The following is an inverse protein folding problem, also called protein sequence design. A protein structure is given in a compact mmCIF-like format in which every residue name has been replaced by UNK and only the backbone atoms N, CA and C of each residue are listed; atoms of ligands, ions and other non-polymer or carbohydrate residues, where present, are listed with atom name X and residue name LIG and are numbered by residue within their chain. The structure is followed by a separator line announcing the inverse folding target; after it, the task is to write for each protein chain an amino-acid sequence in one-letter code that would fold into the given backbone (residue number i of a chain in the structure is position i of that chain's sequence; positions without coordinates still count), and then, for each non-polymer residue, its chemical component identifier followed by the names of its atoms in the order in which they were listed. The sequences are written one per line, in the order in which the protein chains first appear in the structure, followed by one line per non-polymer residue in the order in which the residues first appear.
data_IF_766116413648
#
_entry.id   IF_766116413648
#
_cell.length_a   1.000
_cell.length_b   1.000
_cell.length_c   1.000
_cell.angle_alpha   90.00
_cell.angle_beta   90.00
_cell.angle_gamma   90.00
#
_symmetry.space_group_name_H-M   'P 1'
#
loop_
_entity.id
_entity.type
_entity.pdbx_description
1 polymer ?
#
# COMPACT_ATOMS: atom_id res chain seq x y z
N UNK A 1 24.21 72.87 14.86
CA UNK A 1 23.82 71.34 15.91
C UNK A 1 22.38 70.83 15.31
N UNK A 2 22.11 69.79 14.06
CA UNK A 2 21.40 69.72 13.48
C UNK A 2 21.13 67.96 13.87
N UNK A 3 19.68 68.50 14.48
CA UNK A 3 19.27 67.41 15.36
C UNK A 3 18.27 65.76 14.07
N UNK A 4 18.75 65.42 13.41
CA UNK A 4 18.43 64.26 12.77
C UNK A 4 17.23 63.35 13.56
N UNK A 5 16.13 63.88 13.13
CA UNK A 5 15.14 63.27 13.70
C UNK A 5 14.42 62.05 13.07
N UNK A 6 14.97 60.82 13.82
CA UNK A 6 14.89 59.55 13.02
C UNK A 6 12.89 59.54 12.85
N UNK A 7 12.83 59.74 11.45
CA UNK A 7 11.94 59.47 10.72
C UNK A 7 11.55 58.01 11.12
N UNK A 8 10.69 57.33 11.55
CA UNK A 8 10.38 55.77 12.16
C UNK A 8 9.33 55.70 10.71
N UNK A 9 10.35 55.02 9.72
CA UNK A 9 9.57 54.85 8.70
C UNK A 9 8.54 53.35 9.07
N UNK A 10 6.95 53.16 9.03
CA UNK A 10 6.26 52.44 9.68
C UNK A 10 6.03 51.52 8.07
N UNK A 11 6.70 50.78 8.04
CA UNK A 11 6.80 49.67 6.92
C UNK A 11 4.96 49.43 6.89
N UNK A 12 4.70 50.41 5.86
CA UNK A 12 3.29 49.65 5.77
C UNK A 12 3.21 48.82 4.64
N UNK A 13 2.47 47.56 4.40
CA UNK A 13 2.38 46.30 4.11
C UNK A 13 2.21 46.81 2.62
N UNK A 14 2.59 47.37 1.96
CA UNK A 14 2.51 47.60 0.48
C UNK A 14 1.43 46.70 -0.53
N UNK A 15 2.26 45.68 -0.09
CA UNK A 15 1.60 43.76 -1.03
C UNK A 15 0.09 43.77 -0.28
N UNK A 16 -0.19 43.79 0.98
CA UNK A 16 -1.29 43.26 1.45
C UNK A 16 -2.38 44.53 1.00
N UNK A 17 -2.20 45.96 1.04
CA UNK A 17 -3.14 46.79 0.53
C UNK A 17 -3.33 46.32 -0.92
N UNK A 18 -2.27 46.51 -1.95
CA UNK A 18 -2.65 46.16 -3.04
C UNK A 18 -3.51 44.94 -3.57
N UNK A 19 -3.16 43.04 -2.67
CA UNK A 19 -4.09 42.50 -3.12
C UNK A 19 -5.16 42.50 -2.21
N UNK A 20 -5.77 43.09 -1.05
CA UNK A 20 -6.70 43.52 -0.64
C UNK A 20 -7.45 44.69 -1.05
N UNK A 21 -7.24 45.47 -2.34
CA UNK A 21 -7.38 46.56 -2.93
C UNK A 21 -8.36 45.94 -4.09
N UNK A 22 -7.92 44.69 -5.10
CA UNK A 22 -8.80 43.80 -5.91
C UNK A 22 -8.47 42.57 -5.54
N UNK A 23 -10.08 42.03 -5.15
CA UNK A 23 -9.95 41.04 -4.25
C UNK A 23 -10.30 39.50 -5.14
N UNK A 24 -11.36 40.14 -6.74
CA UNK A 24 -11.12 39.38 -7.56
C UNK A 24 -9.78 38.52 -8.27
N UNK A 25 -8.26 39.79 -8.20
CA UNK A 25 -7.36 38.80 -8.80
C UNK A 25 -6.55 37.67 -7.09
N UNK A 26 -7.07 38.54 -6.43
CA UNK A 26 -6.88 37.79 -4.54
C UNK A 26 -7.24 36.12 -4.64
N UNK A 27 -8.61 35.94 -5.33
CA UNK A 27 -9.18 35.09 -5.36
C UNK A 27 -8.88 34.33 -6.44
N UNK A 28 -8.83 34.70 -7.54
CA UNK A 28 -8.44 33.78 -8.75
C UNK A 28 -6.84 33.32 -8.27
N UNK A 29 -5.68 34.01 -7.84
CA UNK A 29 -4.65 33.62 -7.20
C UNK A 29 -4.44 32.39 -6.41
N UNK A 30 -5.09 32.67 -5.40
CA UNK A 30 -5.40 31.77 -4.13
C UNK A 30 -5.56 30.58 -4.79
N UNK A 31 -6.74 30.52 -5.31
CA UNK A 31 -7.68 29.22 -6.41
C UNK A 31 -6.74 28.27 -7.15
N UNK A 32 -6.52 28.97 -7.52
CA UNK A 32 -4.61 28.44 -8.94
C UNK A 32 -3.71 27.99 -7.87
N UNK A 33 -3.70 29.12 -6.56
CA UNK A 33 -2.14 28.17 -5.72
C UNK A 33 -2.76 26.94 -5.22
N UNK A 34 -4.15 26.93 -4.74
CA UNK A 34 -4.76 25.65 -3.79
C UNK A 34 -5.14 25.01 -4.70
N UNK A 35 -5.17 24.65 -5.47
CA UNK A 35 -5.82 23.76 -6.95
C UNK A 35 -4.07 22.96 -7.20
N UNK A 36 -3.45 23.39 -7.55
CA UNK A 36 -2.14 23.22 -7.72
C UNK A 36 -1.40 22.05 -6.71
N UNK A 37 -1.37 22.68 -5.61
CA UNK A 37 -1.58 22.20 -4.24
C UNK A 37 -2.25 20.69 -3.48
N UNK A 38 -3.69 20.98 -3.82
CA UNK A 38 -4.72 19.52 -4.12
C UNK A 38 -4.26 18.98 -4.93
N UNK A 39 -3.62 19.00 -5.85
CA UNK A 39 -3.08 17.98 -7.00
C UNK A 39 -1.58 16.93 -7.06
N UNK A 40 -0.91 17.94 -6.10
CA UNK A 40 0.09 17.53 -5.60
C UNK A 40 0.22 16.70 -4.11
N UNK A 41 -0.76 17.10 -3.24
CA UNK A 41 -0.82 16.31 -2.72
C UNK A 41 -1.71 15.01 -2.48
N UNK A 42 -2.55 15.07 -3.65
CA UNK A 42 -3.49 14.05 -4.19
C UNK A 42 -2.21 13.03 -4.98
N UNK A 43 -1.49 13.38 -6.01
CA UNK A 43 -0.23 12.42 -6.59
C UNK A 43 0.58 11.90 -4.93
N UNK A 44 0.95 12.37 -4.24
CA UNK A 44 1.55 12.00 -3.26
C UNK A 44 0.78 10.68 -2.57
N UNK A 45 -0.28 11.25 -1.99
CA UNK A 45 -1.31 10.62 -0.95
C UNK A 45 -1.30 8.85 -2.27
N UNK A 46 -1.87 9.46 -3.41
CA UNK A 46 -1.93 8.03 -4.36
C UNK A 46 -0.71 7.25 -4.16
N UNK A 47 0.82 8.11 -4.90
CA UNK A 47 1.27 7.22 -4.56
C UNK A 47 1.99 6.39 -3.71
N UNK A 48 1.83 6.81 -1.86
CA UNK A 48 1.92 6.35 -0.98
C UNK A 48 0.91 5.36 -1.01
N UNK A 49 -0.37 5.45 -0.84
CA UNK A 49 -0.89 4.31 -1.03
C UNK A 49 -0.86 2.95 -2.03
N UNK A 50 -0.05 3.27 -3.43
CA UNK A 50 0.44 2.32 -4.15
C UNK A 50 1.20 1.73 -3.14
N UNK A 51 2.71 2.22 -2.70
CA UNK A 51 3.41 1.44 -2.02
C UNK A 51 2.76 0.61 -0.72
N UNK A 52 2.62 1.24 0.11
CA UNK A 52 1.53 0.48 1.11
C UNK A 52 0.94 -0.89 0.77
N UNK A 53 -0.44 -0.76 -0.87
CA UNK A 53 -1.15 -1.61 -1.19
C UNK A 53 0.24 -2.79 -1.44
N UNK A 54 1.58 -2.21 -2.42
CA UNK A 54 2.17 -3.40 -2.64
C UNK A 54 3.16 -3.75 -1.65
N UNK A 55 3.57 -3.84 -0.63
CA UNK A 55 3.92 -4.09 0.11
C UNK A 55 3.72 -4.79 2.00
N UNK A 56 2.07 -4.68 1.50
CA UNK A 56 1.09 -5.02 2.58
C UNK A 56 1.21 -6.40 2.68
N UNK A 57 0.97 -7.55 1.61
CA UNK A 57 1.36 -8.94 1.18
C UNK A 57 2.62 -9.18 2.22
N UNK A 58 3.93 -9.05 1.90
CA UNK A 58 5.52 -8.70 2.18
C UNK A 58 5.01 -8.48 3.87
N UNK A 59 4.63 -8.00 4.66
CA UNK A 59 4.19 -7.38 5.59
C UNK A 59 3.64 -8.39 6.23
N UNK A 60 2.89 -9.69 6.16
CA UNK A 60 2.48 -10.26 6.61
C UNK A 60 2.76 -11.54 6.39
N UNK A 61 3.68 -11.60 6.19
CA UNK A 61 4.51 -12.94 5.80
C UNK A 61 5.64 -12.90 7.18
N UNK A 62 5.75 -13.99 8.01
CA UNK A 62 6.94 -14.49 8.87
C UNK A 62 7.89 -14.50 7.45
N UNK A 63 8.71 -14.07 7.34
CA UNK A 63 9.97 -14.33 6.51
C UNK A 63 11.06 -13.32 6.74
N UNK A 64 12.61 -13.44 6.23
CA UNK A 64 13.17 -12.21 6.31
C UNK A 64 13.20 -11.92 4.43
N UNK A 65 12.77 -12.94 3.81
CA UNK A 65 13.19 -13.03 2.25
C UNK A 65 12.16 -13.39 1.40
N UNK A 66 11.42 -12.90 0.43
CA UNK A 66 10.82 -13.20 -0.43
C UNK A 66 11.62 -13.86 -1.48
N UNK A 67 11.58 -14.95 -2.25
CA UNK A 67 11.61 -15.00 -3.54
C UNK A 67 10.74 -15.21 -4.74
N UNK A 68 11.36 -14.07 -5.84
CA UNK A 68 10.68 -13.98 -6.59
C UNK A 68 11.03 -14.10 -7.75
N UNK A 69 9.85 -14.73 -8.81
CA UNK A 69 10.40 -15.06 -10.52
C UNK A 69 10.64 -13.57 -11.12
N UNK A 70 11.67 -13.44 -11.24
CA UNK A 70 12.10 -12.53 -12.10
C UNK A 70 11.41 -12.33 -13.46
N UNK A 71 10.28 -12.94 -13.93
CA UNK A 71 9.52 -12.57 -15.17
C UNK A 71 8.01 -12.08 -14.60
N UNK A 72 7.48 -11.74 -12.95
CA UNK A 72 6.92 -11.39 -12.05
C UNK A 72 7.04 -9.99 -12.77
N UNK A 73 5.80 -9.37 -13.03
CA UNK A 73 5.33 -7.78 -13.61
C UNK A 73 5.04 -7.11 -11.94
N UNK A 74 4.73 -7.56 -10.97
CA UNK A 74 4.35 -7.14 -9.73
C UNK A 74 3.94 -7.92 -8.32
N UNK A 75 4.28 -7.81 -7.24
CA UNK A 75 4.34 -8.42 -6.13
C UNK A 75 2.52 -9.01 -6.11
N UNK A 76 1.43 -8.53 -6.91
CA UNK A 76 0.23 -8.98 -7.18
C UNK A 76 0.37 -10.15 -8.26
N UNK A 77 0.96 -9.69 -9.48
CA UNK A 77 0.78 -10.58 -10.94
C UNK A 77 2.33 -11.43 -10.70
N UNK A 78 2.59 -12.29 -9.99
CA UNK A 78 3.53 -13.30 -9.86
C UNK A 78 3.70 -14.14 -10.85
N UNK A 79 4.70 -14.89 -11.41
CA UNK A 79 4.59 -15.87 -12.06
C UNK A 79 5.17 -16.71 -11.19
N UNK A 80 4.95 -17.90 -11.53
CA UNK A 80 5.65 -18.83 -11.11
C UNK A 80 6.77 -19.65 -11.93
N UNK A 81 7.64 -20.28 -10.46
CA UNK A 81 8.42 -21.18 -10.66
C UNK A 81 9.07 -22.41 -10.17
N UNK A 82 9.88 -23.00 -10.78
CA UNK A 82 9.71 -24.39 -10.02
C UNK A 82 10.32 -24.38 -9.04
N UNK A 83 9.63 -25.68 -8.39
CA UNK A 83 9.60 -25.89 -6.50
C UNK A 83 11.62 -26.13 -6.90
N UNK A 84 12.04 -26.61 -7.31
CA UNK A 84 13.70 -27.16 -7.27
C UNK A 84 14.22 -25.72 -6.83
N UNK A 85 14.05 -24.69 -7.38
CA UNK A 85 14.66 -23.49 -6.82
C UNK A 85 14.47 -23.10 -5.67
N UNK A 86 13.61 -23.27 -4.73
CA UNK A 86 12.94 -23.30 -3.53
C UNK A 86 14.04 -24.45 -2.62
N UNK A 87 14.26 -25.06 -3.17
CA UNK A 87 15.08 -26.61 -2.34
C UNK A 87 16.82 -25.60 -2.82
N UNK A 88 16.89 -25.09 -4.06
CA UNK A 88 18.20 -25.08 -3.87
C UNK A 88 18.56 -24.02 -2.92
N UNK A 89 17.34 -23.33 -2.69
CA UNK A 89 17.98 -22.18 -1.45
C UNK A 89 18.38 -22.84 -0.06
N UNK A 90 18.00 -23.90 0.33
CA UNK A 90 18.31 -24.33 1.71
C UNK A 90 19.54 -25.16 1.55
N UNK A 91 20.65 -24.66 0.38
CA UNK A 91 21.59 -25.68 0.19
C UNK A 91 22.51 -24.20 0.54
N UNK A 92 22.06 -23.28 0.87
CA UNK A 92 22.77 -21.64 1.45
C UNK A 92 23.20 -21.90 3.08
N UNK A 93 24.05 -21.59 4.03
CA UNK A 93 24.35 -21.94 4.90
C UNK A 93 23.41 -21.02 5.86
N UNK A 94 23.55 -20.01 5.31
CA UNK A 94 22.09 -18.47 5.95
C UNK A 94 20.60 -18.83 6.23
N UNK A 95 20.09 -20.17 5.16
CA UNK A 95 18.68 -20.28 4.99
C UNK A 95 18.77 -21.25 6.24
N UNK A 96 17.92 -20.79 7.16
CA UNK A 96 16.98 -22.40 8.21
C UNK A 96 16.12 -23.08 7.61
N UNK A 97 15.29 -21.99 6.66
CA UNK A 97 13.59 -22.63 6.28
C UNK A 97 13.39 -21.89 5.35
N UNK A 98 12.44 -22.53 4.33
CA UNK A 98 11.90 -22.01 2.89
C UNK A 98 10.58 -22.49 2.94
N UNK A 99 9.64 -21.97 2.31
CA UNK A 99 8.11 -22.57 2.27
C UNK A 99 7.52 -21.81 1.08
N UNK A 100 6.81 -22.48 0.16
CA UNK A 100 6.62 -22.22 -0.99
C UNK A 100 4.66 -21.25 -0.77
N UNK A 101 5.11 -20.24 -1.50
CA UNK A 101 3.64 -19.42 -1.54
C UNK A 101 3.26 -18.76 -2.47
N UNK A 102 1.52 -19.44 -2.93
CA UNK A 102 0.81 -19.51 -4.02
C UNK A 102 0.33 -17.69 -3.95
N UNK A 103 0.38 -17.29 -4.72
CA UNK A 103 -0.44 -16.11 -5.24
C UNK A 103 -1.10 -15.97 -6.41
N UNK A 104 -2.65 -15.90 -6.15
CA UNK A 104 -3.44 -15.94 -7.63
C UNK A 104 -4.58 -15.34 -7.27
N UNK A 105 -5.24 -14.91 -8.44
CA UNK A 105 -6.33 -14.07 -8.40
C UNK A 105 -7.44 -15.62 -9.02
N UNK A 106 -8.48 -15.99 -8.29
CA UNK A 106 -9.38 -16.65 -8.58
C UNK A 106 -10.62 -16.21 -8.23
N UNK A 107 -11.45 -16.91 -9.62
CA UNK A 107 -13.07 -16.33 -9.77
C UNK A 107 -13.87 -17.18 -8.80
N UNK A 108 -14.15 -16.60 -8.06
CA UNK A 108 -15.28 -16.75 -6.79
C UNK A 108 -16.76 -16.47 -7.27
N UNK A 109 -17.54 -17.18 -7.26
CA UNK A 109 -19.47 -17.08 -6.49
C UNK A 109 -19.64 -17.28 -5.85
N UNK A 110 -20.11 -16.14 -5.66
CA UNK A 110 -21.14 -15.77 -4.01
C UNK A 110 -22.28 -16.94 -4.40
N UNK A 111 -22.74 -17.56 -3.09
CA UNK A 111 -23.64 -18.22 -2.72
C UNK A 111 -25.04 -18.19 -2.97
N UNK A 112 -24.93 -16.57 -2.31
CA UNK A 112 -25.86 -15.94 -2.31
C UNK A 112 -27.01 -15.16 -3.57
N UNK A 113 -26.19 -14.52 -3.87
CA UNK A 113 -26.49 -13.69 -5.21
C UNK A 113 -25.86 -14.05 -6.15
N UNK A 114 -25.13 -15.37 -6.29
CA UNK A 114 -24.49 -16.22 -7.68
C UNK A 114 -23.54 -15.07 -8.73
N UNK A 115 -23.28 -13.95 -8.12
CA UNK A 115 -22.25 -12.99 -8.69
C UNK A 115 -20.69 -13.74 -8.53
N UNK A 116 -19.93 -13.15 -9.91
CA UNK A 116 -18.71 -13.87 -10.36
C UNK A 116 -17.81 -12.80 -10.09
N UNK A 117 -16.79 -13.12 -8.84
CA UNK A 117 -15.96 -12.16 -8.08
C UNK A 117 -14.39 -12.33 -8.50
N UNK A 118 -13.12 -11.97 -9.19
CA UNK A 118 -11.91 -11.87 -8.89
C UNK A 118 -11.48 -11.55 -7.58
N UNK A 119 -11.26 -12.64 -6.82
CA UNK A 119 -10.34 -12.48 -5.54
C UNK A 119 -9.00 -12.90 -5.35
N UNK A 120 -8.22 -12.16 -4.92
CA UNK A 120 -7.00 -12.74 -4.59
C UNK A 120 -6.58 -13.07 -3.10
N UNK A 121 -6.25 -14.43 -3.97
CA UNK A 121 -5.98 -15.44 -2.98
C UNK A 121 -4.56 -16.12 -2.26
N UNK A 122 -4.27 -16.17 -1.31
CA UNK A 122 -3.34 -17.01 -0.88
C UNK A 122 -3.04 -18.08 -0.48
N UNK A 123 -2.16 -19.09 -1.45
CA UNK A 123 -2.15 -20.78 -0.89
C UNK A 123 -0.81 -21.17 -0.09
N UNK A 124 -0.72 -21.74 0.52
CA UNK A 124 0.12 -22.12 1.45
C UNK A 124 0.41 -23.66 2.12
N UNK A 125 1.33 -23.98 3.36
CA UNK A 125 0.86 -25.06 3.46
C UNK A 125 0.73 -24.86 5.22
N UNK A 126 -0.31 -24.84 5.46
CA UNK A 126 -0.88 -24.69 6.84
C UNK A 126 0.32 -25.06 8.27
N UNK A 127 1.02 -25.89 7.98
CA UNK A 127 1.89 -26.19 9.06
C UNK A 127 3.23 -25.53 8.75
N UNK A 128 3.15 -24.61 7.75
CA UNK A 128 4.29 -23.54 7.64
C UNK A 128 4.33 -22.22 8.62
N UNK A 129 4.15 -22.27 9.67
CA UNK A 129 3.63 -21.09 10.53
C UNK A 129 4.45 -19.28 9.79
N UNK A 130 3.69 -19.17 8.58
CA UNK A 130 4.04 -18.56 7.68
C UNK A 130 3.56 -17.05 7.73
N UNK A 131 2.54 -16.83 8.42
CA UNK A 131 1.79 -15.54 8.75
C UNK A 131 1.96 -14.85 9.82
N UNK A 132 2.25 -13.58 10.26
CA UNK A 132 2.48 -13.03 11.71
C UNK A 132 1.54 -12.86 12.26
N UNK A 133 0.10 -12.30 11.72
CA UNK A 133 -1.18 -12.85 12.76
C UNK A 133 -1.80 -13.96 13.53
N UNK A 134 -1.35 -13.58 14.68
CA UNK A 134 -2.18 -15.01 15.84
C UNK A 134 -3.55 -15.05 15.63
N UNK A 135 -4.36 -14.54 15.43
CA UNK A 135 -5.92 -14.77 14.77
C UNK A 135 -5.87 -15.36 13.59
N UNK A 136 -4.85 -15.56 12.59
CA UNK A 136 -4.75 -16.69 11.72
C UNK A 136 -4.35 -17.81 12.19
N UNK A 137 -3.03 -18.05 13.45
CA UNK A 137 -2.71 -19.49 13.34
C UNK A 137 -3.52 -20.37 14.42
N UNK A 138 -4.34 -19.73 15.25
CA UNK A 138 -5.30 -20.24 16.20
C UNK A 138 -6.58 -20.70 14.65
N UNK A 139 -6.72 -20.41 13.38
CA UNK A 139 -7.74 -20.71 12.24
C UNK A 139 -7.06 -21.72 11.58
N UNK A 140 -5.60 -21.34 11.74
CA UNK A 140 -4.75 -22.56 10.44
C UNK A 140 -4.92 -23.71 10.58
N UNK A 141 -5.22 -24.29 11.83
CA UNK A 141 -5.46 -25.55 12.28
C UNK A 141 -6.77 -26.22 11.30
N UNK A 142 -7.79 -25.67 10.84
CA UNK A 142 -8.84 -25.66 9.97
C UNK A 142 -8.81 -25.63 8.66
N UNK A 143 -7.66 -25.19 8.18
CA UNK A 143 -7.06 -25.41 7.27
C UNK A 143 -6.57 -26.57 6.77
N UNK A 144 -5.99 -27.72 7.83
CA UNK A 144 -5.48 -28.73 7.77
C UNK A 144 -6.61 -29.68 6.99
N UNK A 145 -7.97 -29.43 7.30
CA UNK A 145 -9.13 -30.45 6.31
C UNK A 145 -8.85 -30.05 4.93
N UNK A 146 -9.30 -30.69 3.87
CA UNK A 146 -9.52 -30.67 2.43
C UNK A 146 -10.32 -29.78 2.54
N UNK A 147 -10.58 -29.14 1.10
CA UNK A 147 -11.72 -28.08 0.58
C UNK A 147 -12.16 -27.07 1.89
N UNK A 148 -11.16 -27.12 2.98
CA UNK A 148 -11.73 -25.42 3.81
C UNK A 148 -10.71 -24.55 3.20
N UNK A 149 -11.44 -23.37 2.99
CA UNK A 149 -10.90 -21.71 2.89
C UNK A 149 -11.14 -20.82 4.11
N UNK A 150 -10.03 -20.20 4.17
CA UNK A 150 -10.11 -18.78 5.05
C UNK A 150 -10.80 -18.15 4.21
N UNK A 151 -11.76 -16.67 4.53
CA UNK A 151 -12.41 -16.10 3.77
C UNK A 151 -12.40 -14.62 4.93
N UNK A 152 -11.94 -13.46 4.40
CA UNK A 152 -11.87 -12.19 5.10
C UNK A 152 -12.63 -11.69 5.40
N UNK A 153 -13.88 -11.61 6.41
CA UNK A 153 -14.97 -10.71 6.65
C UNK A 153 -14.95 -9.45 6.49
N UNK A 154 -13.72 -8.82 5.96
CA UNK A 154 -13.67 -7.31 5.95
C UNK A 154 -13.59 -7.40 4.66
N UNK A 155 -13.86 -8.06 3.41
CA UNK A 155 -13.75 -8.16 2.58
C UNK A 155 -15.62 -7.55 1.58
N UNK A 156 -14.89 -6.24 0.77
CA UNK A 156 -16.27 -5.62 0.23
C UNK A 156 -17.36 -6.34 0.82
N UNK A 157 -18.54 -5.67 1.69
CA UNK A 157 -19.70 -6.30 1.13
C UNK A 157 -20.10 -5.72 0.43
N UNK A 158 -21.21 -6.66 -0.08
CA UNK A 158 -22.33 -6.16 -1.16
C UNK A 158 -23.42 -7.08 -0.87
#
# INVERSE_FOLDING_TARGET
MINFSFIKFRKIPLAWLLLTRQPLRLIVAIAGISFAGILMFMQLGFRDGLFDTSVTIHKLLDADLVLISPRSKSSISMSGFPKRRLIQTLALEDVEKTAPVNLTYLLWRNPENLKTRSILTLGFNPSDSLLLDDGFSRKADKLKNPGRVLFDKLSRPE
#
